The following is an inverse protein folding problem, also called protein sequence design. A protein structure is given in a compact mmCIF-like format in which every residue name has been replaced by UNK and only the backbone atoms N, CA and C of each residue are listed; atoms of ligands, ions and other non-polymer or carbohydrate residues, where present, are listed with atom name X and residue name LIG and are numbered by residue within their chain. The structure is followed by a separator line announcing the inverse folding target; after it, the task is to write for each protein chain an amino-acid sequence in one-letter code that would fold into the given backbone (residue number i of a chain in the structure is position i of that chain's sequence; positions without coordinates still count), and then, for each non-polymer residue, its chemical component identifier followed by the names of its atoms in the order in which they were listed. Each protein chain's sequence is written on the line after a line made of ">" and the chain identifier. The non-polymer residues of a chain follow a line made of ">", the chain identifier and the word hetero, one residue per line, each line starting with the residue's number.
data_IF_668378071254
#
_entry.id   IF_668378071254
#
_cell.length_a   1.000
_cell.length_b   1.000
_cell.length_c   1.000
_cell.angle_alpha   90.00
_cell.angle_beta   90.00
_cell.angle_gamma   90.00
#
_symmetry.space_group_name_H-M   'P 1'
#
loop_
_entity.id
_entity.type
_entity.pdbx_description
1 polymer ?
#
# COMPACT_ATOMS: atom_id res chain seq x y z
N UNK A 1 6.51 -5.28 -22.40
CA UNK A 1 7.14 -6.60 -23.59
C UNK A 1 6.68 -8.09 -22.07
N UNK A 2 7.19 -8.27 -21.04
CA UNK A 2 6.98 -9.40 -20.40
C UNK A 2 5.73 -9.54 -20.05
N UNK A 3 4.87 -9.28 -19.61
CA UNK A 3 3.27 -8.71 -19.75
C UNK A 3 2.14 -9.44 -20.61
N UNK A 4 3.06 -8.86 -21.61
CA UNK A 4 2.41 -9.39 -23.12
C UNK A 4 2.99 -10.54 -23.73
N UNK A 5 3.76 -10.81 -23.42
CA UNK A 5 4.42 -12.62 -23.99
C UNK A 5 4.04 -13.46 -22.75
N UNK A 6 3.60 -12.98 -21.42
CA UNK A 6 3.37 -13.79 -20.80
C UNK A 6 1.99 -13.99 -20.73
N UNK A 7 0.86 -12.80 -21.07
CA UNK A 7 -0.14 -13.07 -21.34
C UNK A 7 -0.82 -13.95 -22.70
N UNK A 8 0.48 -13.76 -24.03
CA UNK A 8 0.00 -14.65 -25.15
C UNK A 8 0.60 -16.07 -24.74
N UNK A 9 1.06 -16.54 -23.94
CA UNK A 9 1.71 -17.46 -23.16
C UNK A 9 0.53 -18.56 -22.83
N UNK A 10 -0.25 -17.77 -22.23
CA UNK A 10 -1.16 -18.50 -21.11
C UNK A 10 -2.03 -19.22 -21.88
N UNK A 11 -2.71 -20.01 -21.46
CA UNK A 11 -3.70 -20.93 -21.58
C UNK A 11 -4.97 -20.65 -21.54
N UNK A 12 -5.96 -20.34 -22.76
CA UNK A 12 -7.26 -19.84 -22.73
C UNK A 12 -7.77 -20.40 -21.94
N UNK A 13 -7.67 -22.20 -21.46
CA UNK A 13 -8.58 -22.44 -20.41
C UNK A 13 -7.44 -23.69 -20.12
N UNK A 14 -7.14 -23.92 -18.79
CA UNK A 14 -6.86 -25.04 -17.95
C UNK A 14 -7.33 -25.60 -17.17
N UNK A 15 -7.18 -26.98 -16.85
CA UNK A 15 -8.17 -27.45 -15.69
C UNK A 15 -7.44 -28.50 -15.46
N UNK A 16 -7.58 -29.06 -13.74
CA UNK A 16 -7.07 -30.41 -13.68
C UNK A 16 -5.29 -30.22 -13.75
N UNK A 17 -4.93 -28.92 -13.78
CA UNK A 17 -3.66 -28.51 -13.54
C UNK A 17 -3.08 -28.52 -11.94
N UNK A 18 -2.25 -29.75 -12.14
CA UNK A 18 -0.72 -29.84 -10.61
C UNK A 18 0.04 -29.03 -10.48
N UNK A 19 -0.43 -28.24 -9.13
CA UNK A 19 1.05 -27.16 -8.77
C UNK A 19 1.37 -28.03 -7.38
N UNK A 20 2.64 -27.76 -7.41
CA UNK A 20 3.04 -28.02 -5.54
C UNK A 20 2.84 -26.30 -4.74
N UNK A 21 2.81 -26.56 -3.42
CA UNK A 21 2.25 -25.71 -2.95
C UNK A 21 3.47 -24.71 -2.82
N UNK A 22 3.83 -24.64 -3.13
CA UNK A 22 4.91 -23.31 -3.22
C UNK A 22 4.74 -22.58 -4.69
N UNK A 23 4.40 -23.27 -5.43
CA UNK A 23 4.08 -22.43 -6.99
C UNK A 23 2.62 -21.50 -6.72
N UNK A 24 1.77 -22.22 -6.09
CA UNK A 24 0.44 -21.76 -5.97
C UNK A 24 0.57 -20.64 -4.80
N UNK A 25 0.92 -21.02 -3.55
CA UNK A 25 1.03 -19.68 -2.40
C UNK A 25 2.19 -18.70 -2.73
N UNK A 26 3.29 -19.67 -2.80
CA UNK A 26 4.59 -18.57 -3.05
C UNK A 26 5.10 -18.32 -4.36
N UNK A 27 4.19 -17.76 -4.98
CA UNK A 27 4.54 -17.59 -7.07
C UNK A 27 5.84 -16.54 -6.85
N UNK A 28 6.12 -15.76 -5.87
CA UNK A 28 7.12 -14.53 -5.96
C UNK A 28 8.78 -15.29 -5.28
N UNK A 29 8.45 -16.25 -4.27
CA UNK A 29 9.77 -16.69 -3.98
C UNK A 29 10.72 -18.30 -5.25
N UNK A 30 9.94 -18.25 -6.23
CA UNK A 30 10.89 -18.66 -7.50
C UNK A 30 11.07 -17.45 -8.35
N UNK A 31 11.25 -16.64 -7.99
CA UNK A 31 12.24 -15.63 -8.63
C UNK A 31 12.92 -15.30 -7.37
N UNK A 32 14.74 -15.65 -8.12
CA UNK A 32 15.43 -15.01 -6.83
C UNK A 32 15.99 -13.68 -7.01
N UNK A 33 16.06 -12.55 -6.10
CA UNK A 33 16.39 -11.59 -6.05
C UNK A 33 15.30 -10.62 -6.91
N UNK A 34 14.21 -10.84 -7.01
CA UNK A 34 12.79 -10.26 -7.50
C UNK A 34 13.25 -8.55 -7.14
N UNK A 35 13.83 -8.35 -6.46
CA UNK A 35 13.91 -7.03 -5.61
C UNK A 35 14.82 -5.79 -6.90
N UNK A 36 16.23 -6.53 -7.59
CA UNK A 36 17.11 -6.35 -7.97
C UNK A 36 16.00 -5.79 -9.68
N UNK A 37 14.88 -5.87 -9.85
CA UNK A 37 14.49 -5.83 -11.13
C UNK A 37 13.91 -4.15 -11.18
N UNK A 38 13.77 -3.55 -9.78
CA UNK A 38 14.16 -2.12 -9.20
C UNK A 38 15.41 -1.78 -9.47
N UNK A 39 16.59 -2.00 -9.82
CA UNK A 39 17.87 -1.73 -10.00
C UNK A 39 18.56 -1.11 -8.46
N UNK A 40 19.53 -0.03 -8.57
CA UNK A 40 20.25 0.24 -7.35
C UNK A 40 19.34 1.45 -6.76
N UNK A 41 18.34 2.05 -7.49
CA UNK A 41 17.48 3.11 -6.70
C UNK A 41 16.37 2.45 -6.08
N UNK A 42 16.05 1.41 -6.23
CA UNK A 42 14.99 0.78 -5.24
C UNK A 42 13.71 1.22 -5.67
N UNK A 43 12.48 0.92 -5.01
CA UNK A 43 11.32 1.46 -4.96
C UNK A 43 10.81 1.45 -3.62
N UNK A 44 9.71 2.39 -3.03
CA UNK A 44 8.71 3.00 -2.09
C UNK A 44 7.30 1.70 -2.50
N UNK A 45 7.09 1.13 -1.65
CA UNK A 45 5.62 0.41 -1.71
C UNK A 45 4.29 1.54 -1.13
N UNK A 46 3.26 1.93 -2.15
CA UNK A 46 2.21 2.64 -1.82
C UNK A 46 1.35 1.50 -1.49
N UNK A 47 0.18 1.45 -0.37
CA UNK A 47 -0.80 0.75 0.02
C UNK A 47 -1.90 1.63 0.37
N UNK A 48 -3.20 1.90 -0.09
CA UNK A 48 -4.64 2.51 0.53
C UNK A 48 -5.53 1.45 0.40
N UNK A 49 -6.52 1.80 0.92
CA UNK A 49 -7.71 0.99 1.61
C UNK A 49 -8.89 2.17 1.39
N UNK A 50 -9.91 1.92 0.72
CA UNK A 50 -11.08 2.83 0.31
C UNK A 50 -12.47 2.33 0.28
N UNK A 51 -13.06 2.67 0.72
CA UNK A 51 -14.71 2.54 0.59
C UNK A 51 -15.27 1.46 -0.57
N UNK A 52 -16.42 0.71 -0.70
CA UNK A 52 -16.68 0.08 -1.54
C UNK A 52 -17.66 0.97 -2.38
N UNK A 53 -18.21 1.87 -1.94
CA UNK A 53 -18.45 3.45 -2.95
C UNK A 53 -17.41 3.91 -3.59
N UNK A 54 -16.16 4.19 -3.50
CA UNK A 54 -15.30 5.28 -4.14
C UNK A 54 -14.25 4.20 -4.60
N UNK A 55 -14.94 3.62 -5.88
CA UNK A 55 -14.94 2.82 -7.23
C UNK A 55 -13.82 3.47 -7.85
N UNK A 56 -15.11 4.79 -8.28
CA UNK A 56 -14.47 5.74 -9.35
C UNK A 56 -13.43 7.12 -8.56
N UNK A 57 -13.05 6.69 -7.25
CA UNK A 57 -12.07 7.28 -6.95
C UNK A 57 -10.56 6.40 -6.79
N UNK A 58 -10.61 4.91 -6.84
CA UNK A 58 -10.00 4.28 -6.95
C UNK A 58 -9.94 4.41 -8.95
N UNK A 59 -10.46 4.25 -9.32
CA UNK A 59 -9.85 4.41 -10.86
C UNK A 59 -9.62 5.84 -11.46
N UNK A 60 -9.51 6.84 -10.62
CA UNK A 60 -8.74 7.86 -10.76
C UNK A 60 -7.39 7.93 -10.28
N UNK A 61 -7.25 7.41 -9.02
CA UNK A 61 -5.66 6.64 -8.52
C UNK A 61 -4.88 6.21 -9.20
N UNK A 62 -5.47 4.66 -10.41
CA UNK A 62 -4.79 4.01 -11.06
C UNK A 62 -4.40 4.98 -12.29
N UNK A 63 -5.72 6.09 -12.76
CA UNK A 63 -5.32 6.25 -13.69
C UNK A 63 -4.14 7.70 -13.46
N UNK A 64 -4.22 8.36 -12.40
CA UNK A 64 -3.58 9.41 -12.10
C UNK A 64 -1.83 8.46 -11.97
N UNK A 65 -1.66 7.62 -11.84
CA UNK A 65 -0.08 6.76 -11.71
C UNK A 65 0.09 6.11 -12.95
N UNK A 66 -1.03 6.15 -13.75
CA UNK A 66 -0.98 5.56 -14.91
C UNK A 66 -0.06 6.70 -16.26
N UNK A 67 -0.97 7.97 -16.30
CA UNK A 67 -0.35 9.28 -16.80
C UNK A 67 0.53 9.80 -16.45
N UNK A 68 1.44 9.55 -15.15
CA UNK A 68 2.34 9.88 -14.20
C UNK A 68 3.75 8.72 -14.91
N UNK A 69 3.18 7.96 -15.69
CA UNK A 69 4.02 6.81 -16.83
C UNK A 69 4.90 6.04 -15.03
N UNK A 70 4.14 5.98 -13.83
CA UNK A 70 4.42 4.73 -12.97
C UNK A 70 4.31 3.50 -12.93
N UNK A 71 5.39 3.20 -13.69
CA UNK A 71 5.45 1.53 -14.35
C UNK A 71 6.00 0.51 -13.23
N UNK A 72 4.97 -0.02 -12.48
CA UNK A 72 4.80 -0.85 -11.50
C UNK A 72 5.13 -2.47 -12.19
N UNK A 73 5.61 -3.08 -11.23
CA UNK A 73 6.02 -4.54 -11.83
C UNK A 73 4.93 -5.18 -10.77
N UNK A 74 4.63 -4.79 -9.83
CA UNK A 74 3.73 -5.05 -8.81
C UNK A 74 2.48 -4.71 -8.56
N UNK A 75 1.50 -4.78 -9.00
CA UNK A 75 0.01 -3.96 -8.59
C UNK A 75 -0.83 -5.36 -7.65
N UNK A 76 -1.55 -4.81 -6.62
CA UNK A 76 -2.23 -6.14 -6.04
C UNK A 76 -3.31 -4.88 -5.63
N UNK A 77 -4.65 -5.38 -6.26
CA UNK A 77 -6.23 -5.15 -6.07
C UNK A 77 -6.97 -5.59 -5.64
N UNK A 78 -7.32 -6.06 -4.26
CA UNK A 78 -8.00 -6.68 -3.50
C UNK A 78 -9.11 -5.96 -3.13
N UNK A 79 -10.22 -6.93 -2.60
CA UNK A 79 -11.47 -6.71 -1.39
C UNK A 79 -11.14 -7.17 -0.60
N UNK A 80 -11.19 -6.17 0.67
CA UNK A 80 -11.81 -6.12 1.85
C UNK A 80 -12.87 -6.57 2.71
N UNK A 81 -12.91 -7.61 3.20
CA UNK A 81 -14.24 -7.73 4.36
C UNK A 81 -13.96 -7.19 4.81
N UNK A 82 -15.28 -6.74 6.65
CA UNK A 82 -14.98 -6.11 7.69
C UNK A 82 -13.53 -5.73 8.34
N UNK A 83 -13.26 -4.57 8.79
CA UNK A 83 -12.22 -4.71 9.53
C UNK A 83 -12.38 -5.29 11.35
N UNK A 84 -11.04 -4.93 12.06
CA UNK A 84 -10.92 -5.31 13.16
C UNK A 84 -11.02 -4.34 14.05
N UNK A 85 -10.86 -4.66 15.07
CA UNK A 85 -11.14 -3.43 16.33
C UNK A 85 -10.24 -3.17 16.96
N UNK A 86 -8.96 -3.02 15.75
CA UNK A 86 -7.64 -2.38 16.86
C UNK A 86 -7.51 -0.77 16.18
N UNK A 87 -7.21 0.07 17.41
CA UNK A 87 -7.42 1.56 17.03
C UNK A 87 -6.43 2.11 15.83
N UNK A 88 -5.23 1.40 15.51
CA UNK A 88 -4.78 1.52 13.93
C UNK A 88 -4.84 0.52 12.68
N UNK A 89 -5.73 -0.68 13.06
CA UNK A 89 -6.20 -1.06 12.29
C UNK A 89 -6.38 -0.85 10.48
N UNK A 90 -5.06 -1.12 9.69
CA UNK A 90 -5.38 -0.88 8.05
C UNK A 90 -6.75 -1.35 7.49
N UNK A 91 -6.79 -2.72 7.46
CA UNK A 91 -8.14 -3.17 7.09
C UNK A 91 -9.43 -2.26 7.09
N UNK A 92 -10.79 -2.52 6.20
CA UNK A 92 -11.34 -1.86 6.31
C UNK A 92 -12.44 -2.27 5.42
N UNK A 93 -14.14 -2.49 5.23
CA UNK A 93 -14.86 -3.11 3.90
C UNK A 93 -14.66 -2.39 2.92
N UNK A 94 -13.76 -2.78 1.76
CA UNK A 94 -13.79 -1.48 0.62
C UNK A 94 -12.73 -2.51 0.27
N UNK A 95 -12.10 -1.63 -1.04
CA UNK A 95 -10.68 -1.96 -1.99
C UNK A 95 -9.58 -1.59 -1.02
N UNK A 96 -8.66 -2.39 -1.32
CA UNK A 96 -7.08 -2.04 -1.03
C UNK A 96 -6.85 -2.02 -2.78
N UNK A 97 -5.54 -1.32 -2.63
CA UNK A 97 -4.73 -0.96 -3.73
C UNK A 97 -3.20 -1.22 -2.88
N UNK A 98 -2.33 -2.14 -3.56
CA UNK A 98 -0.95 -1.69 -3.31
C UNK A 98 -0.06 -1.79 -4.55
N UNK A 99 0.99 -0.90 -4.78
CA UNK A 99 1.88 -0.64 -5.91
C UNK A 99 3.29 -0.75 -5.13
N UNK A 100 4.11 -0.88 -6.20
CA UNK A 100 5.37 -0.60 -5.69
C UNK A 100 5.87 0.27 -6.76
N UNK A 101 5.76 1.26 -6.26
CA UNK A 101 6.73 2.93 -7.27
C UNK A 101 7.93 2.68 -7.31
N UNK A 102 8.65 2.91 -8.38
CA UNK A 102 10.37 2.95 -8.53
C UNK A 102 10.35 4.43 -8.19
N UNK A 103 11.72 4.50 -7.61
CA UNK A 103 11.78 5.92 -7.00
C UNK A 103 13.08 6.86 -8.00
N UNK A 104 13.37 5.94 -9.01
CA UNK A 104 13.97 6.92 -10.32
C UNK A 104 12.95 7.18 -11.35
N UNK A 105 13.57 8.27 -11.86
CA UNK A 105 12.76 8.57 -13.51
C UNK A 105 11.62 9.19 -13.22
N UNK A 106 10.99 9.44 -12.25
CA UNK A 106 9.42 10.48 -11.99
C UNK A 106 10.06 11.72 -11.64
N UNK A 107 9.79 12.94 -12.29
CA UNK A 107 10.00 14.35 -12.00
C UNK A 107 8.60 14.36 -10.74
N UNK A 108 7.86 15.10 -9.98
CA UNK A 108 7.21 15.34 -9.44
C UNK A 108 6.25 13.55 -8.75
N UNK A 109 7.34 12.68 -8.56
CA UNK A 109 6.95 11.91 -7.65
C UNK A 109 5.64 12.17 -6.23
N UNK A 110 6.82 12.70 -5.72
CA UNK A 110 6.43 13.31 -4.47
C UNK A 110 4.85 13.69 -4.25
N UNK A 111 4.89 15.04 -5.03
CA UNK A 111 3.94 15.66 -5.37
C UNK A 111 2.43 14.67 -5.92
N UNK A 112 2.75 13.88 -6.87
CA UNK A 112 1.66 13.15 -6.89
C UNK A 112 1.12 12.05 -5.84
N UNK A 113 1.94 11.74 -5.11
CA UNK A 113 1.92 10.83 -4.24
C UNK A 113 1.31 11.56 -2.84
N UNK A 114 1.32 12.93 -2.38
CA UNK A 114 0.61 13.44 -1.66
C UNK A 114 -0.53 13.89 -2.06
N UNK A 115 -0.81 14.29 -3.55
CA UNK A 115 -2.54 14.31 -3.96
C UNK A 115 -3.35 12.74 -3.96
N UNK A 116 -2.56 12.05 -4.10
CA UNK A 116 -3.25 10.61 -3.78
C UNK A 116 -3.49 10.03 -2.15
N UNK A 117 -2.42 10.69 -1.73
CA UNK A 117 -2.96 10.57 0.22
C UNK A 117 -4.28 11.51 0.33
N UNK A 118 -3.84 12.41 0.08
CA UNK A 118 -5.28 13.37 -0.05
C UNK A 118 -6.46 13.15 -0.13
N UNK A 119 -6.84 12.46 -1.49
CA UNK A 119 -7.42 11.69 -2.00
C UNK A 119 -7.81 10.46 -1.53
N UNK A 120 -7.27 10.01 -0.82
CA UNK A 120 -7.61 8.48 0.39
C UNK A 120 -8.36 9.14 1.33
N UNK A 121 -7.85 10.27 1.84
CA UNK A 121 -8.35 10.84 3.54
C UNK A 121 -9.62 11.38 2.79
N UNK A 122 -10.04 11.94 1.49
CA UNK A 122 -11.55 12.89 1.08
C UNK A 122 -12.47 12.09 1.18
N UNK A 123 -12.25 10.79 0.83
CA UNK A 123 -13.27 9.45 0.61
C UNK A 123 -13.35 8.64 1.56
N UNK A 124 -12.77 9.02 2.84
CA UNK A 124 -12.48 8.39 4.07
C UNK A 124 -12.45 6.84 4.09
N UNK A 125 -10.81 6.87 3.13
CA UNK A 125 -9.72 5.95 2.99
C UNK A 125 -8.57 6.04 4.20
N UNK A 126 -7.82 4.76 4.09
CA UNK A 126 -6.65 5.11 4.92
C UNK A 126 -5.28 4.05 3.77
N UNK A 127 -4.33 5.31 4.69
CA UNK A 127 -2.70 4.35 4.23
C UNK A 127 -2.29 3.48 4.91
N UNK A 128 -1.29 2.55 4.21
CA UNK A 128 -1.34 0.90 5.12
C UNK A 128 0.09 1.70 5.67
N UNK A 129 0.14 1.89 7.13
CA UNK A 129 1.52 2.12 8.20
C UNK A 129 2.37 1.42 7.57
N UNK A 130 2.11 0.00 8.00
CA UNK A 130 3.72 -0.85 7.69
C UNK A 130 4.08 -0.77 6.50
N UNK A 131 3.64 0.00 5.22
CA UNK A 131 3.93 0.34 4.16
C UNK A 131 4.77 1.58 3.67
N UNK A 132 4.04 2.86 4.69
CA UNK A 132 4.55 4.00 4.74
C UNK A 132 5.72 4.75 5.05
N UNK A 133 6.53 5.36 4.44
CA UNK A 133 7.34 5.88 4.46
C UNK A 133 7.58 7.74 4.34
N UNK A 134 6.66 8.08 3.93
CA UNK A 134 6.43 9.53 3.21
C UNK A 134 5.31 10.18 3.50
N UNK A 135 4.28 9.68 4.32
CA UNK A 135 2.62 10.45 4.80
C UNK A 135 3.20 11.51 4.97
N UNK A 136 2.26 12.64 4.90
CA UNK A 136 2.45 13.78 6.12
C UNK A 136 1.62 13.56 7.36
N UNK A 137 2.44 13.69 8.54
CA UNK A 137 1.57 13.19 9.88
C UNK A 137 0.29 14.13 9.93
N UNK A 138 -0.04 15.25 8.97
CA UNK A 138 -1.51 15.82 8.85
C UNK A 138 -2.53 15.00 8.95
N UNK A 139 -2.27 14.08 7.86
CA UNK A 139 -3.16 13.62 7.56
C UNK A 139 -3.66 11.59 8.29
N UNK A 140 -2.95 11.76 9.24
CA UNK A 140 -3.10 10.47 10.12
C UNK A 140 -4.16 10.47 11.11
N UNK A 141 -4.64 11.38 11.85
CA UNK A 141 -6.24 11.24 12.56
C UNK A 141 -6.94 11.20 11.78
N UNK A 142 -7.48 11.59 10.36
CA UNK A 142 -8.63 11.52 9.71
C UNK A 142 -8.74 9.95 9.18
N UNK A 143 -7.73 9.35 9.07
CA UNK A 143 -7.09 8.18 8.20
C UNK A 143 -7.46 6.95 9.57
N UNK A 144 -7.10 7.63 10.70
CA UNK A 144 -7.31 6.53 11.70
C UNK A 144 -7.80 7.30 13.20
N UNK A 145 -9.43 7.18 13.14
CA UNK A 145 -9.70 8.60 14.26
C UNK A 145 -10.12 7.97 15.75
N UNK A 146 -9.40 6.22 15.80
CA UNK A 146 -9.28 6.34 17.07
C UNK A 146 -7.36 6.37 17.16
N UNK A 147 -6.41 6.80 17.39
CA UNK A 147 -5.41 7.22 17.05
C UNK A 147 -5.11 7.41 18.72
N UNK A 148 -6.12 8.10 18.93
CA UNK A 148 -5.76 9.03 20.06
C UNK A 148 -6.09 8.03 21.57
N UNK A 149 -7.06 6.88 21.54
CA UNK A 149 -7.25 5.72 22.02
C UNK A 149 -5.81 4.88 22.33
N UNK A 150 -4.85 4.75 20.82
CA UNK A 150 -4.26 3.97 20.66
C UNK A 150 -2.48 4.78 21.76
N UNK A 151 -3.13 5.93 21.53
CA UNK A 151 -1.91 6.95 22.16
C UNK A 151 -1.91 6.49 23.72
N UNK A 152 -3.41 7.06 24.60
CA UNK A 152 -3.26 6.59 25.51
C UNK A 152 -2.87 5.13 25.87
N UNK A 153 -2.80 4.27 25.40
CA UNK A 153 -2.48 3.16 25.82
C UNK A 153 -1.05 2.62 25.91
N UNK A 154 -0.49 3.09 24.84
CA UNK A 154 1.27 3.51 24.21
C UNK A 154 1.66 4.30 25.17
N UNK A 155 1.51 5.51 25.65
CA UNK A 155 2.01 5.72 27.04
C UNK A 155 2.07 5.64 28.28
N UNK A 156 0.66 4.62 28.77
CA UNK A 156 0.92 3.82 29.55
C UNK A 156 1.55 2.93 29.76
N UNK A 157 2.17 2.09 28.69
CA UNK A 157 2.83 1.11 28.38
C UNK A 157 4.72 1.54 28.49
N UNK A 158 4.39 2.62 27.94
CA UNK A 158 5.93 3.16 27.70
C UNK A 158 5.78 4.96 27.98
N UNK A 159 5.67 5.17 29.42
CA UNK A 159 6.13 6.50 29.69
C UNK A 159 6.97 7.28 29.68
N UNK A 160 8.24 6.35 29.68
CA UNK A 160 9.58 7.29 29.63
C UNK A 160 10.00 7.40 28.13
N UNK A 161 9.00 6.91 26.59
CA UNK A 161 9.09 6.81 25.46
C UNK A 161 10.53 6.52 25.41
N UNK A 162 10.97 5.71 25.91
CA UNK A 162 11.68 4.23 25.30
C UNK A 162 11.76 4.20 23.99
N UNK A 163 10.86 3.54 23.69
CA UNK A 163 10.23 2.85 22.18
C UNK A 163 9.88 3.55 21.19
N UNK A 164 10.62 3.95 20.25
CA UNK A 164 10.67 4.91 19.35
C UNK A 164 11.30 4.63 18.05
N UNK A 165 10.59 4.81 16.86
CA UNK A 165 11.08 4.61 15.69
C UNK A 165 10.81 6.01 14.39
N UNK A 166 11.87 6.25 13.73
CA UNK A 166 11.62 7.03 12.37
C UNK A 166 10.63 7.36 12.00
N UNK A 167 9.47 6.53 12.08
CA UNK A 167 8.28 6.08 11.38
C UNK A 167 7.19 7.06 12.62
N UNK A 168 7.04 6.73 13.89
CA UNK A 168 6.96 6.93 14.83
C UNK A 168 7.12 8.74 15.22
N UNK A 169 8.56 9.34 15.20
CA UNK A 169 9.03 10.62 14.86
C UNK A 169 8.61 11.43 13.93
N UNK A 170 8.25 10.62 12.42
CA UNK A 170 7.93 11.26 11.33
C UNK A 170 6.17 11.56 11.49
N UNK A 171 5.60 10.85 12.03
CA UNK A 171 4.04 10.81 12.02
C UNK A 171 3.39 11.55 13.19
N UNK A 172 4.25 11.90 13.91
CA UNK A 172 3.68 12.16 15.52
C UNK A 172 3.22 11.43 16.44
N UNK A 173 3.51 10.09 16.35
CA UNK A 173 2.40 9.15 16.85
C UNK A 173 2.43 9.22 18.79
N UNK A 174 3.47 9.96 19.33
CA UNK A 174 3.83 10.49 20.78
C UNK A 174 3.13 11.66 21.44
N UNK A 175 2.16 11.99 20.54
CA UNK A 175 1.71 13.59 20.95
C UNK A 175 2.27 14.38 20.97
#
# INVERSE_FOLDING_TARGET
>A
VFNEAWYRKAPVRQRDHLQTISQFFHPLDMVHHWNRVYGRSGFLQWQCALPLDATDDLRWIITRLSDAGCSSFLNVLKRFGPGNDGPLSFPMAGWTLAIDVPTVGMAGLAALLDRLDERVVEVGGRLYLAKDSRMAPELLPAMYPRLDEWRKVRDAADPDRLLTSDQARRLRLHG
#
